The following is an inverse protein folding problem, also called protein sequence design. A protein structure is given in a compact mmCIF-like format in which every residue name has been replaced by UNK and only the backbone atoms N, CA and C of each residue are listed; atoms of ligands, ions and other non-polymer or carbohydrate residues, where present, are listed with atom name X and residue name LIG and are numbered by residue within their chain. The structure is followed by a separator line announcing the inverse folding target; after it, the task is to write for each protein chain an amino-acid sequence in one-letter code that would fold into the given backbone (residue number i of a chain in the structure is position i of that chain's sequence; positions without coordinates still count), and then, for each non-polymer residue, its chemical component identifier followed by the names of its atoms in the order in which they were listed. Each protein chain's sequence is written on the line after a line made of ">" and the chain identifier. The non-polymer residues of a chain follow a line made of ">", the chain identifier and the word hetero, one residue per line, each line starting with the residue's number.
data_IF_724992780762
#
_entry.id   IF_724992780762
#
_cell.length_a   1.000
_cell.length_b   1.000
_cell.length_c   1.000
_cell.angle_alpha   90.00
_cell.angle_beta   90.00
_cell.angle_gamma   90.00
#
_symmetry.space_group_name_H-M   'P 1'
#
loop_
_entity.id
_entity.type
_entity.pdbx_description
1 polymer ?
#
# COMPACT_ATOMS: atom_id res chain seq x y z
N UNK A 1 -16.11 3.57 -45.55
CA UNK A 1 -15.84 2.36 -44.54
C UNK A 1 -14.69 3.02 -43.76
N UNK A 2 -14.72 3.83 -42.77
CA UNK A 2 -13.80 4.93 -42.15
C UNK A 2 -13.21 3.72 -41.39
N UNK A 3 -12.03 4.13 -41.89
CA UNK A 3 -10.28 3.28 -41.55
C UNK A 3 -10.60 3.20 -39.26
N UNK A 4 -11.47 2.10 -39.04
CA UNK A 4 -11.01 2.10 -37.87
C UNK A 4 -9.21 1.95 -37.51
N UNK A 5 -8.69 2.85 -37.32
CA UNK A 5 -7.51 2.74 -36.28
C UNK A 5 -7.59 1.67 -35.36
N UNK A 6 -7.32 0.35 -35.30
CA UNK A 6 -7.11 -0.20 -34.05
C UNK A 6 -5.71 0.26 -33.42
N UNK A 7 -5.03 0.91 -33.55
CA UNK A 7 -4.09 1.26 -32.60
C UNK A 7 -4.06 2.53 -32.32
N UNK A 8 -4.69 3.40 -32.30
CA UNK A 8 -5.63 4.63 -31.70
C UNK A 8 -6.64 4.10 -30.61
N UNK A 9 -7.56 3.17 -30.91
CA UNK A 9 -8.21 2.43 -30.39
C UNK A 9 -7.88 2.01 -29.15
N UNK A 10 -6.48 0.71 -29.52
CA UNK A 10 -5.76 0.46 -28.54
C UNK A 10 -5.14 1.45 -27.36
N UNK A 11 -4.66 2.06 -28.00
CA UNK A 11 -3.72 3.43 -26.98
C UNK A 11 -4.69 4.26 -26.08
N UNK A 12 -5.85 4.23 -26.57
CA UNK A 12 -6.61 4.98 -25.44
C UNK A 12 -7.54 4.15 -24.43
N UNK A 13 -7.54 2.31 -24.59
CA UNK A 13 -7.80 1.74 -24.06
C UNK A 13 -6.80 1.57 -23.07
N UNK A 14 -5.39 1.57 -23.13
CA UNK A 14 -4.20 1.49 -22.25
C UNK A 14 -4.32 2.80 -21.51
N UNK A 15 -4.53 3.87 -22.19
CA UNK A 15 -4.28 5.31 -21.19
C UNK A 15 -5.85 5.04 -20.19
N UNK A 16 -6.72 5.01 -20.33
CA UNK A 16 -7.81 4.66 -19.83
C UNK A 16 -7.77 3.49 -18.26
N UNK A 17 -6.84 2.75 -19.07
CA UNK A 17 -6.73 1.22 -18.00
C UNK A 17 -5.89 1.97 -17.35
N UNK A 18 -4.90 3.02 -17.39
CA UNK A 18 -4.16 3.56 -16.47
C UNK A 18 -4.58 4.11 -15.17
N UNK A 19 -5.32 5.46 -16.10
CA UNK A 19 -6.15 6.17 -15.10
C UNK A 19 -7.16 5.46 -14.19
N UNK A 20 -8.10 4.45 -14.75
CA UNK A 20 -8.45 3.96 -13.70
C UNK A 20 -7.52 3.02 -12.50
N UNK A 21 -6.28 2.48 -12.94
CA UNK A 21 -5.52 2.20 -11.67
C UNK A 21 -4.98 3.00 -10.84
N UNK A 22 -4.99 4.59 -11.28
CA UNK A 22 -4.21 5.00 -10.32
C UNK A 22 -5.53 6.15 -8.90
N UNK A 23 -4.83 4.82 -7.93
CA UNK A 23 -5.48 4.86 -6.87
C UNK A 23 -5.41 6.41 -5.89
N UNK A 24 -5.83 6.84 -5.59
CA UNK A 24 -5.84 8.43 -5.02
C UNK A 24 -5.20 8.13 -3.98
N UNK A 25 -4.15 9.66 -3.81
CA UNK A 25 -3.13 10.02 -2.39
C UNK A 25 -3.61 9.73 -1.19
N UNK A 26 -5.06 9.51 -1.06
CA UNK A 26 -5.58 8.81 0.81
C UNK A 26 -5.31 7.62 0.27
N UNK A 27 -6.01 6.88 -0.58
CA UNK A 27 -5.89 5.16 -0.40
C UNK A 27 -4.69 4.95 -0.68
N UNK A 28 -3.41 5.46 -1.05
CA UNK A 28 -2.02 5.31 -0.39
C UNK A 28 -1.19 5.45 1.24
N UNK A 29 -2.37 6.49 1.49
CA UNK A 29 -1.47 6.17 3.32
C UNK A 29 -2.35 5.15 3.97
N UNK A 30 -1.35 4.13 4.46
CA UNK A 30 -1.82 3.09 5.05
C UNK A 30 -2.09 4.01 7.31
N UNK A 31 -2.96 2.76 7.68
CA UNK A 31 -2.96 3.74 8.91
C UNK A 31 -1.45 3.37 9.50
N UNK A 32 -0.26 2.68 9.10
CA UNK A 32 0.19 2.61 9.98
C UNK A 32 1.38 2.71 9.92
N UNK A 33 0.85 4.24 8.90
CA UNK A 33 2.25 5.49 8.34
C UNK A 33 2.46 6.16 9.20
N UNK A 34 0.88 6.50 10.54
CA UNK A 34 1.05 7.07 11.95
C UNK A 34 2.01 6.60 12.37
N UNK A 35 2.28 5.29 12.49
CA UNK A 35 3.25 4.94 13.51
C UNK A 35 4.33 4.72 12.84
N UNK A 36 4.94 5.07 12.20
CA UNK A 36 5.83 4.86 11.40
C UNK A 36 6.94 5.03 11.46
N UNK A 37 7.20 5.79 12.33
CA UNK A 37 8.43 5.74 13.19
C UNK A 37 8.56 4.85 14.36
N UNK A 38 7.65 4.40 15.07
CA UNK A 38 7.57 3.80 16.16
C UNK A 38 8.05 2.09 15.40
N UNK A 39 7.19 2.15 14.59
CA UNK A 39 7.18 0.51 13.91
C UNK A 39 8.44 0.31 13.66
N UNK A 40 8.91 1.11 13.12
CA UNK A 40 10.56 0.99 12.48
C UNK A 40 11.65 0.70 13.63
N UNK A 41 11.78 1.90 14.38
CA UNK A 41 12.35 1.69 15.85
C UNK A 41 12.29 0.68 16.41
N UNK A 42 10.79 -0.01 16.52
CA UNK A 42 10.96 -1.39 17.13
C UNK A 42 11.30 -2.33 16.02
N UNK A 43 11.13 -2.54 14.86
CA UNK A 43 11.58 -3.45 14.31
C UNK A 43 13.58 -3.71 14.47
N UNK A 44 14.05 -2.20 14.27
CA UNK A 44 15.29 -2.12 14.10
C UNK A 44 15.54 -3.04 15.41
N UNK A 45 14.90 -2.18 16.87
CA UNK A 45 15.69 -3.02 17.84
C UNK A 45 15.53 -4.77 18.06
N UNK A 46 14.89 -5.41 17.04
CA UNK A 46 14.59 -6.86 16.63
C UNK A 46 12.96 -7.63 16.80
N UNK A 47 12.23 -6.04 17.41
CA UNK A 47 10.72 -6.70 17.55
C UNK A 47 10.52 -7.56 16.18
N UNK A 48 9.64 -8.48 16.75
CA UNK A 48 8.99 -9.38 15.62
C UNK A 48 8.13 -8.67 15.41
N UNK A 49 7.63 -9.66 14.43
CA UNK A 49 5.95 -8.89 13.56
C UNK A 49 4.74 -9.44 14.38
N UNK A 50 4.49 -9.87 15.01
CA UNK A 50 3.54 -10.06 16.39
C UNK A 50 3.88 -9.27 17.41
N UNK A 51 4.88 -8.69 18.08
CA UNK A 51 5.15 -7.81 18.95
C UNK A 51 4.68 -6.52 18.08
N UNK A 52 4.77 -6.25 17.29
CA UNK A 52 4.21 -5.00 16.38
C UNK A 52 2.93 -4.99 16.14
N UNK A 53 2.67 -5.90 15.80
CA UNK A 53 1.08 -6.22 15.54
C UNK A 53 0.24 -6.08 17.25
N UNK A 54 1.29 -6.69 18.49
CA UNK A 54 0.34 -6.27 19.62
C UNK A 54 0.49 -4.93 20.01
N UNK A 55 1.89 -4.26 19.92
CA UNK A 55 2.17 -2.36 19.80
C UNK A 55 0.66 -1.75 19.26
N UNK A 56 0.99 -2.04 18.13
CA UNK A 56 -0.83 -1.47 17.15
C UNK A 56 -1.98 -1.78 17.82
N UNK A 57 -2.46 -3.14 18.48
CA UNK A 57 -3.67 -3.22 18.80
C UNK A 57 -3.59 -2.86 20.51
N UNK A 58 -2.19 -1.85 21.30
CA UNK A 58 -2.69 -1.43 22.12
C UNK A 58 -2.86 0.02 21.66
N UNK A 59 -2.39 0.44 20.27
CA UNK A 59 -2.62 1.95 19.96
C UNK A 59 -4.26 2.07 19.41
N UNK A 60 -5.17 0.76 19.67
CA UNK A 60 -6.54 0.71 18.90
C UNK A 60 -6.31 0.47 17.27
N UNK A 61 -5.45 0.08 17.16
CA UNK A 61 -4.97 -0.57 15.78
C UNK A 61 -5.45 -1.82 15.44
N UNK A 62 -6.43 -2.71 15.20
CA UNK A 62 -7.06 -3.92 14.04
C UNK A 62 -6.16 -4.31 13.19
N UNK A 63 -4.82 -4.20 12.77
CA UNK A 63 -4.23 -5.00 11.67
C UNK A 63 -4.01 -6.62 11.80
N UNK A 64 -3.91 -7.03 10.07
CA UNK A 64 -3.50 -8.75 10.71
C UNK A 64 -2.40 -8.72 10.30
N UNK A 65 -1.10 -9.64 10.80
CA UNK A 65 0.08 -9.94 10.96
C UNK A 65 0.81 -9.73 9.07
N UNK A 66 -0.21 -9.88 8.57
CA UNK A 66 0.16 -10.13 6.99
C UNK A 66 0.30 -9.05 6.30
N UNK A 67 -1.14 -7.62 6.73
CA UNK A 67 -0.67 -6.13 7.13
C UNK A 67 0.94 -5.92 7.50
N UNK A 68 1.16 -6.04 8.33
CA UNK A 68 2.07 -5.52 9.20
C UNK A 68 3.37 -5.99 8.28
N UNK A 69 3.55 -7.24 8.24
CA UNK A 69 4.85 -7.95 7.30
C UNK A 69 4.88 -7.24 6.16
N UNK A 70 3.68 -7.21 5.09
CA UNK A 70 4.06 -6.25 4.01
C UNK A 70 4.40 -4.69 4.42
N UNK A 71 4.16 -4.36 5.36
CA UNK A 71 4.50 -2.94 5.08
C UNK A 71 5.87 -2.92 5.65
N UNK A 72 6.18 -3.85 6.71
CA UNK A 72 7.56 -3.52 7.20
C UNK A 72 8.34 -3.92 5.72
N UNK A 73 8.19 -4.73 4.82
CA UNK A 73 8.84 -4.98 3.63
C UNK A 73 8.99 -3.70 2.84
N UNK A 74 7.98 -3.43 2.87
CA UNK A 74 8.21 -1.88 1.97
C UNK A 74 8.41 -0.60 2.47
N UNK A 75 9.19 -0.78 3.87
CA UNK A 75 8.83 0.81 4.97
C UNK A 75 10.87 0.48 5.67
N UNK A 76 10.74 -0.95 5.96
CA UNK A 76 12.23 -0.96 6.43
C UNK A 76 12.69 -1.47 5.35
#
# INVERSE_FOLDING_TARGET
>A
MENFDVNTELSALRKQTIAIRKRCYSQRKSRLDKFKYELLSLHQSGATIAELQRFLRNNRIKVVHSTVYRWIEKHG
#
